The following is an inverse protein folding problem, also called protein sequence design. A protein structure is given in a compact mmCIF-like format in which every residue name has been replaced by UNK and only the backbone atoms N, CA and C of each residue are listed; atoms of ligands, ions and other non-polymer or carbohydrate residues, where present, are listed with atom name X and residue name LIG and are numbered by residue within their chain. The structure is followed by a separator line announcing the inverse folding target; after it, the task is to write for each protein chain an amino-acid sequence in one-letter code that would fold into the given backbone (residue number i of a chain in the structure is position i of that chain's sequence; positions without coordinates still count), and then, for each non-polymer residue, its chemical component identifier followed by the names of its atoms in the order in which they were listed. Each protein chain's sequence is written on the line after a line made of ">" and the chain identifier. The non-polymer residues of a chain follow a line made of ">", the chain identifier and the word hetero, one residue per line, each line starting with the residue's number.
data_IF_042746441111
#
_entry.id   IF_042746441111
#
_cell.length_a   1.000
_cell.length_b   1.000
_cell.length_c   1.000
_cell.angle_alpha   90.00
_cell.angle_beta   90.00
_cell.angle_gamma   90.00
#
_symmetry.space_group_name_H-M   'P 1'
#
loop_
_entity.id
_entity.type
_entity.pdbx_description
1 polymer ?
#
# COMPACT_ATOMS: atom_id res chain seq x y z
N UNK A 1 64.04 33.40 10.75
CA UNK A 1 62.73 33.22 10.31
C UNK A 1 61.62 32.35 10.66
N UNK A 2 61.96 31.75 12.36
CA UNK A 2 60.47 30.86 12.89
C UNK A 2 59.37 31.03 13.27
N UNK A 3 59.13 32.39 13.52
CA UNK A 3 57.88 33.08 14.29
C UNK A 3 56.66 32.51 13.06
N UNK A 4 56.84 33.17 11.41
CA UNK A 4 55.94 32.75 10.85
C UNK A 4 54.95 31.60 10.37
N UNK A 5 56.10 30.75 10.66
CA UNK A 5 55.77 29.37 10.21
C UNK A 5 54.73 28.69 11.71
N UNK A 6 55.43 28.98 12.67
CA UNK A 6 54.08 28.79 14.11
C UNK A 6 52.99 29.36 14.04
N UNK A 7 52.88 30.35 13.70
CA UNK A 7 51.51 30.83 13.52
C UNK A 7 50.39 30.72 12.39
N UNK A 8 51.20 30.00 11.09
CA UNK A 8 50.16 29.35 9.88
C UNK A 8 50.15 27.84 10.91
N UNK A 9 50.94 27.40 11.38
CA UNK A 9 51.01 25.91 11.80
C UNK A 9 49.60 25.85 12.96
N UNK A 10 49.41 26.98 13.73
CA UNK A 10 48.48 27.49 14.61
C UNK A 10 47.07 27.87 14.22
N UNK A 11 47.16 28.57 12.98
CA UNK A 11 45.69 28.74 12.29
C UNK A 11 45.35 28.04 11.63
N UNK A 12 46.18 26.78 10.86
CA UNK A 12 45.54 25.56 10.31
C UNK A 12 45.51 24.29 10.98
N UNK A 13 45.62 24.68 12.47
CA UNK A 13 45.50 23.25 13.32
C UNK A 13 43.92 23.73 13.97
N UNK A 14 44.05 24.78 14.17
CA UNK A 14 42.29 25.70 14.74
C UNK A 14 41.35 25.54 13.22
N UNK A 15 41.70 25.70 12.50
CA UNK A 15 41.06 25.13 11.20
C UNK A 15 40.61 23.84 11.32
N UNK A 16 41.06 23.06 11.59
CA UNK A 16 40.98 21.23 11.14
C UNK A 16 40.54 21.03 12.39
N UNK A 17 40.85 21.57 13.62
CA UNK A 17 39.77 21.68 14.51
C UNK A 17 38.12 21.98 14.72
N UNK A 18 37.87 23.14 13.56
CA UNK A 18 36.90 23.77 12.86
C UNK A 18 36.10 22.62 12.37
N UNK A 19 36.50 22.58 10.96
CA UNK A 19 35.92 21.30 10.63
C UNK A 19 35.34 19.85 11.11
N UNK A 20 36.36 19.58 11.83
CA UNK A 20 35.86 18.15 12.74
C UNK A 20 34.58 18.51 13.69
N UNK A 21 35.01 19.64 14.07
CA UNK A 21 33.89 20.19 15.12
C UNK A 21 32.41 20.30 14.44
N UNK A 22 32.72 20.80 13.36
CA UNK A 22 31.33 21.03 12.25
C UNK A 22 30.74 19.43 11.50
N UNK A 23 32.13 18.73 11.41
CA UNK A 23 31.51 17.46 10.90
C UNK A 23 30.64 16.42 12.09
N UNK A 24 31.14 16.85 12.93
CA UNK A 24 30.96 16.16 14.33
C UNK A 24 29.42 16.58 14.68
N UNK A 25 29.22 17.90 14.77
CA UNK A 25 27.50 18.48 14.83
C UNK A 25 26.76 18.04 13.77
N UNK A 26 27.06 18.02 12.49
CA UNK A 26 26.70 17.73 11.21
C UNK A 26 25.99 16.55 11.24
N UNK A 27 26.90 15.37 12.00
CA UNK A 27 26.45 13.99 12.17
C UNK A 27 25.72 14.12 13.12
N UNK A 28 25.94 14.81 14.41
CA UNK A 28 24.94 14.18 15.97
C UNK A 28 23.44 15.30 15.35
N UNK A 29 23.68 15.81 14.11
CA UNK A 29 21.92 16.63 13.59
C UNK A 29 21.41 15.62 12.37
N UNK A 30 22.39 15.08 11.76
CA UNK A 30 21.67 13.95 10.56
C UNK A 30 20.99 12.99 11.55
N UNK A 31 19.83 12.27 11.60
CA UNK A 31 19.18 11.25 12.09
C UNK A 31 20.30 10.18 11.28
N UNK A 32 20.42 9.23 12.16
CA UNK A 32 21.66 8.05 11.74
C UNK A 32 20.94 7.39 10.57
N UNK A 33 22.04 7.34 9.64
CA UNK A 33 21.68 6.23 8.69
C UNK A 33 21.51 5.27 9.29
N UNK A 34 19.90 4.92 8.69
CA UNK A 34 19.38 3.24 9.31
C UNK A 34 20.58 2.10 7.94
N UNK A 35 21.71 1.52 9.16
CA UNK A 35 22.63 0.98 8.54
C UNK A 35 21.68 -0.30 8.18
N UNK A 36 21.32 -0.90 7.26
CA UNK A 36 20.61 -2.08 6.54
C UNK A 36 20.46 -2.95 7.83
N UNK A 37 19.61 -3.03 8.09
CA UNK A 37 19.00 -4.32 9.49
C UNK A 37 17.77 -4.84 9.17
N UNK A 38 17.93 -6.13 8.66
CA UNK A 38 16.54 -6.93 8.80
C UNK A 38 15.48 -6.56 8.65
N UNK A 39 14.20 -7.12 7.55
CA UNK A 39 13.24 -6.90 7.28
C UNK A 39 12.11 -6.63 8.66
N UNK A 40 11.83 -5.52 9.35
CA UNK A 40 10.44 -5.41 10.07
C UNK A 40 9.86 -4.00 9.91
N UNK A 41 8.40 -4.10 9.16
CA UNK A 41 7.12 -3.32 9.71
C UNK A 41 7.26 -2.32 8.81
N UNK A 42 6.99 -1.92 7.73
CA UNK A 42 6.18 -0.38 7.53
C UNK A 42 4.83 -0.78 7.05
N UNK A 43 3.98 0.12 8.44
CA UNK A 43 2.71 0.50 8.46
C UNK A 43 2.42 1.91 9.29
N UNK A 44 2.08 2.49 9.54
CA UNK A 44 1.76 3.49 10.41
C UNK A 44 0.40 4.18 10.64
N UNK A 45 -0.65 3.28 9.53
CA UNK A 45 -1.64 3.09 9.51
C UNK A 45 -2.85 2.63 10.47
N UNK A 46 -2.51 1.47 10.95
CA UNK A 46 -2.94 0.37 11.39
C UNK A 46 -2.57 0.68 12.89
N UNK A 47 -3.02 1.67 13.99
CA UNK A 47 -3.09 1.64 15.33
C UNK A 47 -4.54 2.27 15.51
N UNK A 48 -5.46 0.93 15.41
CA UNK A 48 -6.61 0.77 16.67
C UNK A 48 -6.31 -0.33 17.99
N UNK A 49 -6.81 0.44 19.04
CA UNK A 49 -6.72 -0.56 20.18
C UNK A 49 -7.00 -2.00 19.98
N UNK A 50 -5.85 -2.71 19.97
CA UNK A 50 -6.22 -4.23 20.10
C UNK A 50 -6.03 -4.09 21.85
N UNK A 51 -7.17 -3.81 22.61
CA UNK A 51 -6.98 -4.59 24.24
C UNK A 51 -7.27 -5.93 23.91
N UNK A 52 -6.53 -6.81 24.14
CA UNK A 52 -6.62 -7.98 24.43
C UNK A 52 -7.85 -8.34 25.25
N UNK A 53 -8.72 -8.69 25.16
CA UNK A 53 -9.73 -9.49 25.73
C UNK A 53 -10.11 -11.07 25.22
N UNK A 54 -9.24 -12.22 26.05
CA UNK A 54 -9.07 -13.55 25.76
C UNK A 54 -10.38 -13.99 25.93
N UNK A 55 -11.26 -13.96 24.79
CA UNK A 55 -12.72 -14.81 24.51
C UNK A 55 -12.19 -15.67 23.84
N UNK A 56 -12.49 -16.75 25.08
CA UNK A 56 -12.27 -18.63 25.07
C UNK A 56 -13.53 -18.38 23.61
N UNK A 57 -12.93 -18.93 22.18
CA UNK A 57 -13.82 -19.20 21.33
C UNK A 57 -14.70 -20.39 21.59
N UNK A 58 -15.32 -20.49 22.46
CA UNK A 58 -16.61 -21.63 22.27
C UNK A 58 -17.10 -21.91 21.14
N UNK A 59 -16.57 -22.46 19.79
CA UNK A 59 -17.15 -22.61 18.09
C UNK A 59 -18.98 -22.67 18.73
N UNK A 60 -19.48 -21.53 18.47
CA UNK A 60 -21.47 -21.81 18.51
C UNK A 60 -21.78 -23.04 17.74
N UNK A 61 -21.93 -24.27 18.57
CA UNK A 61 -22.66 -25.39 17.40
C UNK A 61 -23.51 -24.41 16.60
N UNK A 62 -23.39 -24.30 15.58
CA UNK A 62 -24.64 -23.90 14.52
C UNK A 62 -25.82 -24.70 15.20
N UNK A 63 -26.81 -24.48 15.54
CA UNK A 63 -28.68 -25.07 15.72
C UNK A 63 -28.43 -25.23 14.31
N UNK A 64 -29.49 -25.72 13.78
CA UNK A 64 -29.77 -26.19 12.47
C UNK A 64 -31.06 -24.85 12.70
N UNK A 65 -30.99 -23.36 12.66
CA UNK A 65 -31.77 -22.61 12.18
C UNK A 65 -32.22 -22.59 10.93
N UNK A 66 -33.57 -23.19 10.21
CA UNK A 66 -33.84 -23.59 8.75
C UNK A 66 -33.10 -22.07 8.15
N UNK A 67 -32.68 -22.29 7.89
CA UNK A 67 -32.18 -21.70 6.59
C UNK A 67 -33.01 -21.35 6.15
N UNK A 68 -33.31 -19.88 5.66
CA UNK A 68 -34.61 -18.93 4.87
C UNK A 68 -34.63 -19.72 3.65
N UNK A 69 -36.10 -19.88 3.46
CA UNK A 69 -36.35 -20.40 2.22
C UNK A 69 -35.73 -19.48 1.10
N UNK A 70 -35.07 -19.97 -0.40
CA UNK A 70 -34.34 -18.65 -1.01
C UNK A 70 -35.76 -18.25 -1.76
N UNK A 71 -35.46 -16.60 -1.05
CA UNK A 71 -36.13 -15.92 -2.48
C UNK A 71 -36.42 -16.19 -3.39
N UNK A 72 -37.51 -17.02 -4.30
CA UNK A 72 -37.72 -17.13 -5.60
C UNK A 72 -37.12 -15.82 -6.85
N UNK A 73 -37.19 -14.67 -6.09
CA UNK A 73 -36.84 -13.91 -7.11
C UNK A 73 -35.07 -14.00 -7.27
N UNK A 74 -34.86 -14.31 -5.89
CA UNK A 74 -33.06 -13.94 -6.03
C UNK A 74 -32.91 -15.74 -6.58
N UNK A 75 -33.45 -16.48 -6.50
CA UNK A 75 -33.03 -18.09 -7.25
C UNK A 75 -33.09 -17.20 -8.58
N UNK A 76 -33.98 -17.07 -9.25
CA UNK A 76 -34.56 -16.68 -10.53
C UNK A 76 -33.07 -16.12 -10.90
N UNK A 77 -32.69 -14.83 -10.10
CA UNK A 77 -31.43 -14.33 -10.84
C UNK A 77 -30.65 -15.11 -10.62
N UNK A 78 -30.49 -15.65 -9.59
CA UNK A 78 -29.29 -16.94 -9.47
C UNK A 78 -29.11 -17.70 -10.68
N UNK A 79 -30.22 -18.44 -11.09
CA UNK A 79 -30.25 -19.09 -12.08
C UNK A 79 -29.34 -18.72 -13.75
N UNK A 80 -29.39 -17.15 -14.05
CA UNK A 80 -28.95 -16.84 -15.01
C UNK A 80 -27.83 -16.85 -15.21
N UNK A 81 -26.81 -17.20 -13.82
CA UNK A 81 -25.50 -16.96 -14.06
C UNK A 81 -24.96 -18.93 -14.08
N UNK A 82 -23.74 -19.18 -14.35
CA UNK A 82 -22.94 -20.28 -14.13
C UNK A 82 -22.67 -20.45 -12.82
N UNK A 83 -23.32 -21.97 -12.43
CA UNK A 83 -23.06 -22.18 -10.90
C UNK A 83 -21.30 -21.55 -10.23
N UNK A 84 -20.78 -21.55 -9.56
CA UNK A 84 -19.71 -21.00 -8.97
C UNK A 84 -19.00 -22.36 -8.35
N UNK A 85 -17.55 -22.34 -9.20
CA UNK A 85 -16.78 -23.47 -9.02
C UNK A 85 -16.34 -23.27 -7.90
N UNK A 86 -16.18 -24.05 -6.55
CA UNK A 86 -15.30 -23.70 -5.50
C UNK A 86 -14.00 -24.23 -5.53
N UNK A 87 -13.71 -25.10 -6.62
CA UNK A 87 -11.96 -25.07 -6.96
C UNK A 87 -11.58 -23.56 -7.81
N UNK A 88 -12.19 -22.90 -7.94
CA UNK A 88 -11.69 -22.05 -8.97
C UNK A 88 -11.66 -20.85 -8.25
N UNK A 89 -9.73 -20.33 -8.16
CA UNK A 89 -9.80 -19.33 -7.10
C UNK A 89 -9.26 -17.68 -7.96
N UNK A 90 -9.86 -17.09 -7.59
CA UNK A 90 -9.53 -15.49 -8.37
C UNK A 90 -8.77 -14.98 -6.77
N UNK A 91 -7.59 -13.92 -7.19
CA UNK A 91 -7.00 -12.61 -6.18
C UNK A 91 -7.41 -11.84 -6.59
N UNK A 92 -7.61 -10.88 -5.21
CA UNK A 92 -8.75 -9.95 -5.21
C UNK A 92 -8.20 -8.96 -4.25
N UNK A 93 -7.81 -7.53 -4.83
CA UNK A 93 -7.30 -7.02 -4.39
C UNK A 93 -8.52 -5.71 -4.03
N UNK A 94 -7.99 -4.80 -2.26
CA UNK A 94 -9.42 -4.13 -2.10
C UNK A 94 -8.21 -2.64 -1.57
N UNK A 95 -7.52 -2.21 -2.22
CA UNK A 95 -6.21 -0.92 -2.01
C UNK A 95 -6.96 -0.01 -2.82
N UNK A 96 -7.73 -0.03 -3.81
CA UNK A 96 -8.19 1.15 -4.58
C UNK A 96 -8.57 2.28 -3.54
N UNK A 97 -8.55 3.38 -3.87
CA UNK A 97 -9.41 4.92 -3.43
C UNK A 97 -9.86 5.76 -4.78
N UNK A 98 -10.82 6.48 -4.29
CA UNK A 98 -10.84 8.00 -5.04
C UNK A 98 -11.46 8.30 -4.13
N UNK A 99 -11.35 10.34 -4.95
CA UNK A 99 -11.63 11.19 -4.18
C UNK A 99 -13.12 11.18 -3.31
N UNK A 100 -13.95 10.62 -3.73
CA UNK A 100 -15.61 10.81 -3.17
C UNK A 100 -15.66 9.89 -2.01
N UNK A 101 -15.08 8.75 -2.16
CA UNK A 101 -15.26 7.80 -0.73
C UNK A 101 -13.83 7.88 0.34
N UNK A 102 -12.75 8.64 -0.47
CA UNK A 102 -11.41 7.99 0.43
C UNK A 102 -10.91 9.31 0.50
N UNK A 103 -11.34 10.89 0.03
CA UNK A 103 -10.79 12.04 0.17
C UNK A 103 -9.52 12.13 -0.88
N UNK A 104 -9.37 10.80 -1.58
CA UNK A 104 -8.06 11.47 -2.57
C UNK A 104 -7.91 9.86 -3.41
N UNK A 105 -7.22 9.95 -4.38
CA UNK A 105 -6.85 8.48 -4.82
C UNK A 105 -5.89 7.81 -4.07
N UNK A 106 -6.14 6.35 -4.06
CA UNK A 106 -5.45 5.48 -3.52
C UNK A 106 -5.18 4.22 -4.58
N UNK A 107 -3.75 4.07 -4.51
CA UNK A 107 -3.16 3.11 -5.81
C UNK A 107 -3.33 3.53 -7.27
N UNK A 108 -4.36 4.47 -7.62
CA UNK A 108 -4.45 4.59 -9.03
C UNK A 108 -3.59 5.93 -9.36
N UNK A 109 -3.31 6.29 -8.15
CA UNK A 109 -2.28 7.54 -8.50
C UNK A 109 -0.62 7.04 -7.97
N UNK A 110 -0.65 5.77 -7.97
CA UNK A 110 1.24 4.88 -8.05
C UNK A 110 2.12 5.63 -8.45
N UNK A 111 3.36 5.82 -7.45
CA UNK A 111 4.77 6.60 -8.33
C UNK A 111 5.25 5.41 -8.74
N UNK A 112 5.47 6.20 -9.69
CA UNK A 112 6.45 5.76 -10.98
C UNK A 112 7.71 4.86 -10.40
N UNK A 113 8.39 4.03 -10.23
CA UNK A 113 8.96 3.11 -9.54
C UNK A 113 10.31 3.58 -10.76
N UNK A 114 12.04 3.76 -8.95
CA UNK A 114 12.23 4.01 -10.44
C UNK A 114 13.30 3.07 -10.61
N UNK A 115 13.81 2.72 -11.92
CA UNK A 115 14.97 1.86 -12.28
C UNK A 115 16.36 1.92 -11.51
N UNK A 116 17.03 0.28 -10.45
CA UNK A 116 17.56 -0.05 -10.18
C UNK A 116 18.86 0.87 -10.29
N UNK A 117 19.36 0.58 -11.61
CA UNK A 117 20.43 1.56 -11.67
C UNK A 117 20.33 3.07 -11.92
N UNK A 118 20.82 3.84 -11.02
CA UNK A 118 20.21 5.18 -11.03
C UNK A 118 20.87 6.11 -12.21
N UNK A 119 21.15 5.65 -13.61
CA UNK A 119 21.44 6.36 -14.58
C UNK A 119 21.18 6.42 -15.46
N UNK A 120 19.55 4.81 -15.82
CA UNK A 120 18.45 4.41 -16.18
C UNK A 120 17.39 5.48 -15.94
N UNK A 121 17.27 5.15 -14.12
CA UNK A 121 16.02 5.79 -13.77
C UNK A 121 16.00 7.49 -14.32
N UNK A 122 16.86 8.15 -14.45
CA UNK A 122 17.11 9.45 -14.75
C UNK A 122 16.91 10.36 -15.98
N UNK A 123 16.31 8.88 -16.80
CA UNK A 123 15.92 9.06 -18.18
C UNK A 123 14.02 8.61 -18.16
N UNK A 124 13.81 8.59 -16.88
CA UNK A 124 12.50 7.98 -17.25
C UNK A 124 11.37 8.91 -15.72
N UNK A 125 10.45 9.11 -16.35
CA UNK A 125 9.67 10.29 -15.24
C UNK A 125 9.68 9.10 -13.73
N UNK A 126 9.84 9.99 -13.05
CA UNK A 126 9.60 9.42 -11.08
C UNK A 126 8.41 10.14 -10.57
N UNK A 127 7.67 11.01 -11.38
CA UNK A 127 6.49 11.14 -10.55
C UNK A 127 5.04 10.48 -10.54
N UNK A 128 4.24 10.51 -9.61
CA UNK A 128 3.03 10.05 -9.25
C UNK A 128 1.87 9.96 -10.76
N UNK A 129 1.09 9.10 -11.14
CA UNK A 129 -0.11 9.29 -11.85
C UNK A 129 -0.70 10.42 -11.57
N UNK A 130 -1.55 11.04 -12.55
CA UNK A 130 -2.57 12.33 -11.96
C UNK A 130 -3.87 11.51 -12.52
N UNK A 131 -4.60 10.83 -11.59
CA UNK A 131 -6.10 10.43 -12.25
C UNK A 131 -7.26 11.55 -12.41
N UNK A 132 -8.16 11.24 -12.94
CA UNK A 132 -8.64 10.28 -13.22
C UNK A 132 -8.26 9.68 -14.83
N UNK A 133 -7.51 10.54 -15.80
CA UNK A 133 -6.78 10.17 -17.31
C UNK A 133 -5.83 9.74 -16.94
N UNK A 134 -4.95 10.04 -16.42
CA UNK A 134 -3.69 9.41 -15.64
C UNK A 134 -3.59 8.01 -14.79
N UNK A 135 -3.76 7.17 -14.78
CA UNK A 135 -3.77 6.20 -13.63
C UNK A 135 -2.47 5.07 -13.59
N UNK A 136 -2.00 4.39 -12.84
CA UNK A 136 -1.16 3.73 -12.29
C UNK A 136 -1.21 2.67 -13.16
N UNK A 137 -1.50 1.91 -14.29
CA UNK A 137 -2.26 1.03 -15.10
C UNK A 137 -2.06 1.26 -16.62
N UNK A 138 -1.92 0.10 -17.44
CA UNK A 138 -1.21 0.21 -18.34
C UNK A 138 -2.99 -0.01 -19.07
N UNK A 139 -3.68 -0.21 -18.41
CA UNK A 139 -5.49 -0.70 -19.23
C UNK A 139 -5.98 0.41 -17.85
N UNK A 140 -7.40 0.89 -19.12
CA UNK A 140 -8.40 1.50 -17.90
C UNK A 140 -9.57 0.62 -17.64
N UNK A 141 -9.79 0.92 -16.36
CA UNK A 141 -11.15 -0.33 -15.61
C UNK A 141 -12.15 0.38 -16.57
N UNK A 142 -13.23 -0.28 -16.95
CA UNK A 142 -14.76 0.03 -17.21
C UNK A 142 -15.27 0.67 -16.14
N UNK A 143 -14.99 0.39 -15.07
CA UNK A 143 -15.72 1.37 -13.72
C UNK A 143 -15.16 2.10 -13.23
N UNK A 144 -13.80 2.78 -14.37
CA UNK A 144 -12.85 4.16 -13.90
C UNK A 144 -12.23 3.67 -12.77
N UNK A 145 -11.45 5.27 -11.88
CA UNK A 145 -10.43 4.85 -10.87
C UNK A 145 -11.53 4.67 -9.43
N UNK A 146 -11.95 3.66 -9.61
CA UNK A 146 -12.83 3.54 -8.23
C UNK A 146 -12.68 3.27 -6.82
N UNK A 147 -13.50 3.37 -5.91
CA UNK A 147 -13.08 2.89 -4.95
C UNK A 147 -13.22 1.47 -4.29
N UNK A 148 -12.17 0.77 -3.67
CA UNK A 148 -12.79 -0.40 -3.23
C UNK A 148 -13.82 -0.61 -1.42
N UNK A 149 -14.39 0.72 -1.52
CA UNK A 149 -15.15 0.56 -0.18
C UNK A 149 -16.33 0.89 -1.15
N UNK A 150 -16.82 1.49 -2.10
CA UNK A 150 -17.94 1.25 -2.52
C UNK A 150 -18.41 0.40 -2.76
N UNK A 151 -19.88 0.16 -2.26
CA UNK A 151 -20.49 -0.84 -2.38
C UNK A 151 -21.00 -1.44 -3.56
N UNK A 152 -21.55 -0.24 -4.52
CA UNK A 152 -21.69 -0.75 -5.58
C UNK A 152 -20.73 -1.17 -6.86
N UNK A 153 -18.97 -0.87 -6.46
CA UNK A 153 -18.26 -1.43 -7.13
C UNK A 153 -17.60 -2.62 -6.39
N UNK A 154 -18.57 -2.80 -5.28
CA UNK A 154 -18.31 -4.08 -4.79
C UNK A 154 -19.43 -5.37 -5.39
N UNK A 155 -20.59 -4.93 -5.82
CA UNK A 155 -21.79 -5.03 -6.52
C UNK A 155 -21.57 -5.97 -7.73
N UNK A 156 -20.53 -4.83 -8.21
CA UNK A 156 -20.48 -5.22 -10.00
C UNK A 156 -19.38 -6.41 -9.87
N UNK A 157 -18.32 -6.17 -8.84
CA UNK A 157 -17.04 -7.27 -9.12
C UNK A 157 -17.60 -8.55 -8.26
N UNK A 158 -18.82 -8.66 -7.76
CA UNK A 158 -19.00 -10.01 -7.23
C UNK A 158 -20.23 -10.71 -8.48
N UNK A 159 -20.88 -9.94 -9.19
CA UNK A 159 -21.10 -10.22 -10.49
C UNK A 159 -20.42 -10.58 -11.27
N UNK A 160 -19.51 -9.80 -11.50
CA UNK A 160 -18.21 -10.35 -12.49
C UNK A 160 -17.80 -11.63 -12.04
N UNK A 161 -17.25 -11.99 -11.00
CA UNK A 161 -16.87 -12.83 -10.67
C UNK A 161 -17.76 -14.34 -10.57
N UNK A 162 -18.85 -13.73 -10.41
CA UNK A 162 -20.54 -14.78 -10.76
C UNK A 162 -20.44 -15.28 -11.82
N UNK A 163 -20.53 -14.57 -12.92
CA UNK A 163 -20.56 -14.66 -14.54
C UNK A 163 -19.14 -15.65 -15.01
N UNK A 164 -18.25 -15.15 -14.51
CA UNK A 164 -16.86 -16.39 -14.68
C UNK A 164 -17.22 -17.56 -13.85
N UNK A 165 -18.33 -17.78 -13.42
CA UNK A 165 -17.92 -19.53 -12.28
C UNK A 165 -16.97 -19.51 -11.14
N UNK A 166 -16.79 -18.38 -11.06
CA UNK A 166 -15.55 -18.23 -9.56
C UNK A 166 -15.90 -18.55 -8.43
N UNK A 167 -16.33 -19.40 -7.65
CA UNK A 167 -16.72 -19.91 -6.50
C UNK A 167 -16.21 -18.93 -5.09
N UNK A 168 -14.54 -18.72 -5.25
CA UNK A 168 -13.84 -18.28 -4.02
C UNK A 168 -12.53 -16.90 -4.12
N UNK A 169 -12.70 -15.91 -3.66
CA UNK A 169 -12.05 -14.82 -3.70
C UNK A 169 -10.58 -15.42 -2.42
N UNK A 170 -9.58 -14.74 -2.44
CA UNK A 170 -8.04 -14.73 -2.04
C UNK A 170 -8.03 -13.05 -1.86
N UNK A 171 -8.36 -12.78 -0.86
CA UNK A 171 -7.99 -11.57 -0.80
C UNK A 171 -6.31 -11.01 -0.44
N UNK A 172 -5.72 -10.30 -0.93
CA UNK A 172 -4.53 -9.58 -1.08
C UNK A 172 -4.38 -8.48 -0.92
#
# INVERSE_FOLDING_TARGET
>A
MPRFRRKSCVALLALALLVLIVTFALKSLAPEDTAFTDGKEISPYWKHDAKKTEVQHERPRMSKAARPEPDEKLMATLSKFPPPNYYLHAFYYIWYGNPSFDSKYIHWDHLRLPHWDPKVAQRYPQDRHSPPEDIGANFYPALGPYSSRDPAVMEAHMQQLRMAAIGKIKRV
#
